data_IF_607799402574
#
_entry.id   IF_607799402574
#
_cell.length_a   1.000
_cell.length_b   1.000
_cell.length_c   1.000
_cell.angle_alpha   90.00
_cell.angle_beta   90.00
_cell.angle_gamma   90.00
#
_symmetry.space_group_name_H-M   'P 1'
#
loop_
_entity.id
_entity.type
_entity.pdbx_description
1 polymer ?
#
# COMPACT_ATOMS: atom_id res chain seq x y z
N UNK A 1 8.95 -29.79 -12.96
CA UNK A 1 7.55 -28.76 -13.06
C UNK A 1 7.53 -28.46 -11.65
N UNK A 2 7.84 -28.41 -10.78
CA UNK A 2 7.95 -27.95 -9.29
C UNK A 2 8.92 -27.07 -9.31
N UNK A 3 10.24 -26.97 -9.42
CA UNK A 3 11.31 -25.91 -9.61
C UNK A 3 11.05 -24.93 -10.71
N UNK A 4 9.92 -24.95 -11.64
CA UNK A 4 9.61 -24.16 -12.37
C UNK A 4 8.15 -23.07 -11.86
N UNK A 5 7.44 -24.00 -11.16
CA UNK A 5 6.45 -23.08 -10.48
C UNK A 5 6.70 -22.38 -9.45
N UNK A 6 7.86 -23.29 -8.51
CA UNK A 6 8.11 -22.21 -7.60
C UNK A 6 9.10 -21.11 -8.68
N UNK A 7 9.80 -20.94 -8.98
CA UNK A 7 10.56 -20.18 -9.59
C UNK A 7 9.60 -19.24 -9.93
N UNK A 8 8.62 -19.27 -10.93
CA UNK A 8 7.59 -17.67 -11.42
C UNK A 8 6.71 -17.81 -10.22
N UNK A 9 6.53 -18.40 -9.48
CA UNK A 9 5.26 -18.08 -8.02
C UNK A 9 6.04 -16.94 -7.03
N UNK A 10 7.50 -17.31 -6.98
CA UNK A 10 8.37 -16.75 -5.90
C UNK A 10 8.91 -15.66 -6.26
N UNK A 11 9.02 -15.46 -8.11
CA UNK A 11 10.39 -14.36 -8.25
C UNK A 11 9.76 -13.73 -9.24
N UNK A 12 8.33 -13.73 -10.09
CA UNK A 12 7.95 -13.53 -11.17
C UNK A 12 7.04 -12.24 -10.72
N UNK A 13 7.45 -11.00 -10.67
CA UNK A 13 6.66 -9.82 -10.32
C UNK A 13 7.40 -8.31 -10.96
N UNK A 14 6.56 -7.91 -11.74
CA UNK A 14 6.55 -6.93 -12.30
C UNK A 14 7.37 -5.33 -11.33
N UNK A 15 6.36 -5.44 -10.52
CA UNK A 15 6.85 -4.75 -9.21
C UNK A 15 7.52 -5.39 -7.68
N UNK A 16 8.62 -4.52 -8.08
CA UNK A 16 9.36 -5.75 -6.63
C UNK A 16 8.94 -4.91 -5.05
N UNK A 17 7.54 -5.04 -5.00
CA UNK A 17 7.34 -4.76 -3.96
C UNK A 17 7.03 -5.92 -2.84
N UNK A 18 7.70 -5.46 -1.74
CA UNK A 18 7.26 -6.55 -0.71
C UNK A 18 6.22 -6.54 0.39
N UNK A 19 6.08 -7.78 0.35
CA UNK A 19 4.11 -8.01 0.91
C UNK A 19 2.84 -7.49 0.06
N UNK A 20 3.31 -8.07 -1.05
CA UNK A 20 2.11 -6.94 -1.92
C UNK A 20 0.84 -7.53 -1.61
N UNK A 21 -0.48 -6.36 -1.93
CA UNK A 21 -1.94 -7.12 -1.61
C UNK A 21 -2.42 -7.50 -3.16
N UNK A 22 -1.58 -7.17 -4.20
CA UNK A 22 -1.85 -8.10 -5.06
C UNK A 22 -1.16 -9.39 -5.43
N UNK A 23 -0.84 -10.18 -4.37
CA UNK A 23 -0.64 -11.36 -4.27
C UNK A 23 -1.64 -12.13 -2.85
N UNK A 24 -1.87 -13.25 -2.94
CA UNK A 24 -2.41 -13.94 -1.67
C UNK A 24 -1.42 -13.57 -0.42
N UNK A 25 -1.78 -13.60 0.96
CA UNK A 25 -1.31 -12.96 2.24
C UNK A 25 -0.02 -14.41 2.49
N UNK A 26 1.10 -14.04 2.44
CA UNK A 26 2.62 -14.22 2.71
C UNK A 26 2.46 -15.93 3.57
N UNK A 27 1.70 -15.72 4.66
CA UNK A 27 1.41 -17.07 5.28
C UNK A 27 0.50 -17.77 4.59
N UNK A 28 -0.14 -17.55 3.38
CA UNK A 28 -1.57 -18.59 2.68
C UNK A 28 -0.75 -18.86 1.25
N UNK A 29 0.65 -18.27 1.21
CA UNK A 29 1.43 -18.26 0.11
C UNK A 29 2.17 -20.02 0.22
N UNK A 30 2.32 -20.58 -1.06
CA UNK A 30 2.91 -22.10 -1.19
C UNK A 30 4.15 -21.76 -0.98
N UNK A 31 4.54 -20.82 -1.53
CA UNK A 31 6.50 -20.79 -1.82
C UNK A 31 6.20 -19.33 -1.06
N UNK A 32 7.39 -19.28 -0.92
CA UNK A 32 8.44 -17.82 0.34
C UNK A 32 8.76 -17.34 -0.80
N UNK A 33 8.20 -15.54 -1.35
CA UNK A 33 8.80 -14.95 -2.12
C UNK A 33 10.04 -14.05 -1.64
N UNK A 34 10.94 -14.27 -2.79
CA UNK A 34 11.97 -13.30 -2.54
C UNK A 34 12.19 -11.96 -2.25
N UNK A 35 11.04 -11.23 -2.09
CA UNK A 35 11.16 -9.32 -2.19
C UNK A 35 11.31 -8.89 -1.04
N UNK A 36 11.73 -9.60 0.06
CA UNK A 36 11.91 -8.82 1.30
C UNK A 36 12.88 -9.50 2.42
N UNK A 37 14.49 -9.05 2.21
CA UNK A 37 15.01 -8.88 3.15
C UNK A 37 14.90 -8.75 4.12
N UNK A 38 14.12 -7.71 4.82
CA UNK A 38 13.73 -6.82 5.92
C UNK A 38 12.64 -7.20 7.05
N UNK A 39 12.97 -7.30 7.86
CA UNK A 39 11.47 -7.59 8.32
C UNK A 39 10.56 -6.55 8.53
N UNK A 40 9.11 -6.56 8.38
CA UNK A 40 7.96 -5.25 8.45
C UNK A 40 8.52 -4.15 9.24
N UNK A 41 8.71 -4.69 10.32
CA UNK A 41 9.40 -3.96 11.78
C UNK A 41 10.01 -3.24 11.86
N UNK A 42 10.89 -3.00 11.43
CA UNK A 42 12.56 -2.62 10.65
C UNK A 42 12.46 -1.78 9.59
N UNK A 43 11.26 -2.07 8.51
CA UNK A 43 11.14 -0.99 7.56
C UNK A 43 10.44 0.17 7.95
N UNK A 44 9.30 -0.54 9.15
CA UNK A 44 8.41 0.89 9.07
C UNK A 44 9.12 2.05 10.15
N UNK A 45 10.22 1.17 11.05
CA UNK A 45 10.95 2.38 11.92
C UNK A 45 11.53 3.06 10.71
N UNK A 46 12.38 2.77 9.67
CA UNK A 46 13.14 3.52 9.06
C UNK A 46 11.96 4.16 8.22
N UNK A 47 10.82 4.26 7.48
CA UNK A 47 10.44 5.00 6.74
C UNK A 47 9.19 6.11 7.96
N UNK A 48 8.99 5.71 9.16
CA UNK A 48 9.09 6.73 10.46
C UNK A 48 10.13 8.00 10.13
N UNK A 49 11.29 7.12 10.44
CA UNK A 49 12.66 8.27 10.36
C UNK A 49 12.98 9.03 9.46
N UNK A 50 12.98 8.49 7.97
CA UNK A 50 12.48 9.00 6.68
C UNK A 50 11.50 10.37 6.70
N UNK A 51 10.43 10.28 7.12
CA UNK A 51 9.80 10.94 6.91
C UNK A 51 10.24 12.21 7.33
N UNK A 52 11.15 12.27 8.54
CA UNK A 52 11.27 13.18 9.02
C UNK A 52 12.04 14.58 8.51
N UNK A 53 13.17 13.95 7.91
CA UNK A 53 13.68 14.41 6.87
C UNK A 53 13.44 14.87 5.53
N UNK A 54 12.63 14.09 5.14
CA UNK A 54 11.90 13.94 3.97
C UNK A 54 11.26 15.08 3.50
N UNK A 55 11.97 16.31 2.52
CA UNK A 55 11.32 17.45 1.80
C UNK A 55 11.29 17.43 1.01
N UNK A 56 9.61 17.09 0.18
CA UNK A 56 9.10 17.27 -1.29
C UNK A 56 8.09 17.89 -1.51
N UNK A 57 8.20 18.67 -2.43
CA UNK A 57 7.55 19.79 -3.00
C UNK A 57 5.75 19.48 -3.37
N UNK A 58 5.40 18.45 -1.75
CA UNK A 58 3.95 18.40 -1.88
C UNK A 58 2.58 19.79 -2.69
N UNK A 59 3.18 20.74 -2.30
CA UNK A 59 2.17 22.07 -2.85
C UNK A 59 2.22 22.09 -4.28
N UNK A 60 3.21 22.30 -4.77
CA UNK A 60 3.59 22.13 -6.70
C UNK A 60 2.93 20.74 -7.29
N UNK A 61 2.92 19.40 -6.22
CA UNK A 61 2.57 18.31 -6.73
C UNK A 61 1.16 18.24 -6.62
N UNK A 62 0.46 18.62 -5.56
CA UNK A 62 -0.91 19.07 -5.70
C UNK A 62 -1.97 19.58 -6.81
N UNK A 63 -0.39 20.73 -6.90
CA UNK A 63 -0.92 21.63 -8.04
C UNK A 63 -1.05 21.14 -9.13
N UNK A 64 -0.24 20.53 -9.98
CA UNK A 64 0.30 19.51 -11.09
C UNK A 64 -0.97 18.72 -11.27
N UNK A 65 -1.12 17.90 -10.24
CA UNK A 65 -2.47 17.01 -10.12
C UNK A 65 -3.74 17.99 -11.03
N UNK A 66 -4.19 18.99 -9.92
CA UNK A 66 -4.67 19.63 -9.80
C UNK A 66 -5.08 20.63 -11.62
N UNK A 67 -4.17 21.08 -12.29
CA UNK A 67 -4.43 21.46 -13.47
C UNK A 67 -3.76 20.45 -14.60
N UNK A 68 -3.22 19.22 -13.99
CA UNK A 68 -2.99 18.78 -15.49
C UNK A 68 -1.86 19.24 -16.32
N UNK A 69 -1.15 19.82 -15.57
CA UNK A 69 0.06 20.47 -15.97
C UNK A 69 1.45 19.80 -15.51
N UNK A 70 2.33 19.37 -16.53
CA UNK A 70 3.46 18.52 -16.40
C UNK A 70 4.87 18.95 -16.67
N UNK A 71 4.63 20.11 -17.33
CA UNK A 71 5.59 20.54 -18.30
C UNK A 71 6.50 21.14 -17.74
N UNK A 72 6.89 21.85 -16.57
CA UNK A 72 7.84 22.34 -15.40
C UNK A 72 8.64 21.72 -15.29
N UNK A 73 9.74 22.73 -15.01
CA UNK A 73 11.19 21.69 -14.95
C UNK A 73 11.26 21.44 -13.49
N UNK A 74 11.37 20.12 -12.88
CA UNK A 74 11.29 19.84 -11.73
C UNK A 74 12.13 20.47 -10.49
N UNK A 75 11.72 21.13 -9.74
CA UNK A 75 12.55 22.20 -8.89
C UNK A 75 13.23 20.88 -7.44
N UNK A 76 12.00 19.89 -7.92
CA UNK A 76 12.52 18.55 -6.89
C UNK A 76 13.76 17.63 -7.51
N UNK A 77 14.22 17.97 -9.11
CA UNK A 77 15.37 17.28 -9.55
C UNK A 77 16.36 18.17 -8.88
N UNK A 78 16.49 19.51 -8.58
CA UNK A 78 17.54 20.17 -8.80
C UNK A 78 17.91 20.01 -6.83
N UNK A 79 17.13 19.66 -6.23
CA UNK A 79 17.35 19.88 -4.91
C UNK A 79 17.69 18.08 -4.45
N UNK A 80 17.24 16.93 -5.51
CA UNK A 80 17.24 15.70 -5.30
C UNK A 80 18.75 15.97 -5.51
N UNK A 81 19.41 16.11 -7.00
CA UNK A 81 20.40 16.35 -7.21
C UNK A 81 21.74 16.91 -5.81
N UNK A 82 21.57 17.55 -5.20
CA UNK A 82 22.38 17.97 -4.12
C UNK A 82 22.53 16.87 -3.22
N UNK A 83 21.08 16.08 -2.54
CA UNK A 83 21.05 14.95 -2.00
C UNK A 83 21.98 13.79 -2.79
N UNK A 84 22.43 13.64 -3.89
CA UNK A 84 22.88 12.45 -4.67
C UNK A 84 24.13 12.69 -4.65
N UNK A 85 24.36 13.73 -4.61
CA UNK A 85 26.25 13.78 -4.60
C UNK A 85 26.47 13.74 -3.40
N UNK A 86 26.00 13.73 -1.79
CA UNK A 86 26.01 13.55 -0.27
C UNK A 86 25.90 12.13 -0.93
N UNK A 87 24.90 11.52 -1.10
CA UNK A 87 24.76 9.78 -1.34
C UNK A 87 25.63 9.55 -1.85
N UNK A 88 26.36 9.64 -3.29
CA UNK A 88 27.59 9.15 -3.38
C UNK A 88 29.06 8.98 -2.64
N UNK A 89 29.31 9.85 -1.51
CA UNK A 89 30.36 9.52 -0.82
C UNK A 89 30.02 9.03 0.57
N UNK A 90 28.64 8.73 0.60
CA UNK A 90 28.31 7.28 2.03
C UNK A 90 28.12 6.14 0.93
N UNK A 91 27.87 5.70 -0.55
CA UNK A 91 27.64 4.42 -1.03
C UNK A 91 28.84 3.68 -1.12
N UNK A 92 29.71 3.96 -0.68
CA UNK A 92 31.26 3.08 -0.06
C UNK A 92 31.09 2.32 0.70
N UNK A 93 29.94 2.41 1.85
CA UNK A 93 30.24 1.21 3.07
C UNK A 93 28.96 0.86 3.45
N UNK A 94 28.00 0.60 2.32
CA UNK A 94 26.70 -0.01 2.97
C UNK A 94 26.05 -1.12 1.35
N UNK A 95 27.04 -1.90 1.67
CA UNK A 95 25.95 -2.75 0.49
C UNK A 95 25.90 -3.99 1.12
N UNK A 96 24.35 -3.83 1.62
CA UNK A 96 23.39 -4.66 1.91
C UNK A 96 21.98 -4.37 2.33
N UNK A 97 21.22 -4.38 0.36
CA UNK A 97 19.86 -5.07 0.97
C UNK A 97 18.81 -4.15 1.26
N UNK A 98 19.16 -2.48 0.86
CA UNK A 98 18.15 -1.55 1.01
C UNK A 98 17.16 -1.26 -0.45
N UNK A 99 15.78 -1.44 0.03
CA UNK A 99 14.53 -1.31 -0.78
C UNK A 99 13.80 0.01 -0.29
N UNK A 100 15.07 1.39 0.54
CA UNK A 100 14.34 2.39 0.95
C UNK A 100 14.98 3.26 -0.12
N UNK A 101 14.65 2.67 -1.15
CA UNK A 101 14.99 4.16 -2.21
C UNK A 101 14.24 5.60 -2.11
N UNK A 102 14.37 6.77 -1.87
CA UNK A 102 14.25 7.64 -1.63
C UNK A 102 13.53 7.94 -3.45
N UNK A 103 12.12 7.24 -2.83
CA UNK A 103 10.89 7.47 -4.61
C UNK A 103 10.36 8.75 -4.34
N UNK A 104 11.01 9.31 -5.14
CA UNK A 104 10.43 10.61 -6.33
C UNK A 104 8.91 10.28 -5.88
N UNK A 105 8.21 11.62 -5.99
CA UNK A 105 6.59 11.88 -5.84
C UNK A 105 6.21 11.24 -8.32
N UNK A 106 5.52 10.57 -7.93
CA UNK A 106 4.74 10.17 -9.35
C UNK A 106 4.54 11.02 -9.78
N UNK A 107 5.02 11.08 -11.36
CA UNK A 107 4.56 11.69 -12.40
C UNK A 107 3.15 11.45 -13.17
N UNK A 108 2.27 12.41 -12.81
CA UNK A 108 0.71 12.12 -14.01
C UNK A 108 -0.31 11.45 -13.08
N UNK A 109 -1.43 10.95 -13.30
CA UNK A 109 -2.12 10.35 -12.40
C UNK A 109 -2.17 8.66 -12.25
N UNK A 110 -1.20 7.92 -12.60
CA UNK A 110 -0.75 7.06 -11.37
C UNK A 110 0.13 7.15 -10.65
N UNK A 111 0.06 5.47 -10.12
CA UNK A 111 0.38 5.87 -8.83
C UNK A 111 0.63 6.33 -7.83
N UNK A 112 -0.49 7.57 -7.00
CA UNK A 112 -0.72 8.80 -6.51
C UNK A 112 -1.15 8.13 -5.00
N UNK A 113 -1.35 6.77 -5.25
CA UNK A 113 -2.51 6.27 -4.02
C UNK A 113 -0.85 5.92 -3.05
N UNK A 114 -1.42 5.97 -1.41
CA UNK A 114 -0.52 5.45 -0.92
C UNK A 114 -1.67 3.52 -0.73
N UNK A 115 -0.39 2.42 -0.78
CA UNK A 115 -1.18 1.32 -0.86
C UNK A 115 -0.20 0.84 0.57
N UNK A 116 -1.42 -0.71 1.09
CA UNK A 116 -1.12 -1.36 2.20
C UNK A 116 -0.05 -2.22 1.87
N UNK A 117 0.46 -2.33 2.62
CA UNK A 117 0.99 -4.41 2.63
C UNK A 117 0.32 -5.46 3.37
N UNK A 118 0.49 -6.26 3.09
CA UNK A 118 -0.07 -8.05 4.13
C UNK A 118 0.17 -7.61 5.36
N UNK A 119 -0.53 -7.28 6.53
CA UNK A 119 -0.15 -7.33 7.99
C UNK A 119 0.44 -8.52 8.63
N UNK A 120 1.74 -8.82 8.01
CA UNK A 120 2.52 -9.91 8.30
C UNK A 120 2.75 -9.93 10.00
N UNK A 121 3.71 -9.05 10.11
CA UNK A 121 4.45 -8.52 11.44
C UNK A 121 3.45 -7.78 12.51
N UNK A 122 2.63 -8.22 13.11
CA UNK A 122 1.98 -7.46 14.11
C UNK A 122 2.64 -6.76 15.50
N UNK A 123 2.55 -5.01 14.72
CA UNK A 123 3.38 -4.10 16.28
C UNK A 123 2.58 -4.55 17.16
N UNK A 124 3.55 -4.19 18.18
CA UNK A 124 3.38 -4.80 19.67
C UNK A 124 2.32 -2.84 20.06
N UNK A 125 2.84 -2.38 19.35
CA UNK A 125 1.68 -1.18 20.39
C UNK A 125 0.45 -0.30 18.97
N UNK A 126 0.23 -2.11 18.77
CA UNK A 126 -1.30 -2.06 17.70
C UNK A 126 -2.23 -0.86 18.32
N UNK A 127 -2.31 -1.13 19.55
CA UNK A 127 -3.74 -0.47 20.05
C UNK A 127 -3.33 1.15 20.56
N UNK A 128 -2.22 1.18 20.48
CA UNK A 128 -2.14 2.80 21.02
C UNK A 128 -1.72 3.39 19.84
N UNK A 129 -0.66 3.08 19.04
CA UNK A 129 -0.19 3.57 17.37
C UNK A 129 -0.88 3.55 15.93
N UNK A 130 -1.70 2.63 16.45
CA UNK A 130 -2.31 2.56 15.18
C UNK A 130 -3.78 2.53 15.08
N UNK A 131 -4.24 3.15 14.00
CA UNK A 131 -5.98 3.18 13.82
C UNK A 131 -6.48 2.23 12.55
N UNK A 132 -7.45 1.82 12.89
CA UNK A 132 -8.40 0.81 12.14
C UNK A 132 -9.15 1.67 10.90
N UNK A 133 -9.68 1.27 10.25
CA UNK A 133 -10.60 1.46 8.97
C UNK A 133 -10.90 0.53 8.43
N UNK A 134 -12.31 -0.15 8.74
CA UNK A 134 -13.53 -0.67 7.70
C UNK A 134 -13.68 -0.63 6.44
N UNK A 135 -13.16 -1.54 5.22
CA UNK A 135 -13.19 -0.61 3.98
C UNK A 135 -14.27 -1.87 3.42
N UNK A 136 -15.33 -0.88 2.61
CA UNK A 136 -16.12 -1.50 1.84
C UNK A 136 -15.35 -2.32 0.74
N UNK A 137 -16.52 -2.71 0.04
CA UNK A 137 -15.83 -4.09 -1.07
C UNK A 137 -15.90 -2.74 -2.39
N UNK A 138 -15.11 -2.37 -3.63
CA UNK A 138 -15.13 -1.43 -4.05
C UNK A 138 -13.94 -1.36 -4.96
N UNK A 139 -13.79 -0.16 -5.80
CA UNK A 139 -12.80 -0.03 -6.55
C UNK A 139 -12.21 1.49 -5.97
N UNK A 140 -10.87 1.03 -5.64
CA UNK A 140 -9.65 2.08 -5.53
C UNK A 140 -9.65 3.17 -6.33
N UNK A 141 -9.75 4.51 -6.00
CA UNK A 141 -10.16 5.51 -7.06
C UNK A 141 -9.37 6.91 -6.15
N UNK A 142 -8.72 7.75 -7.13
CA UNK A 142 -8.20 9.14 -6.92
C UNK A 142 -9.05 9.67 -7.17
N UNK A 143 -9.43 10.56 -6.64
CA UNK A 143 -10.89 11.74 -6.69
C UNK A 143 -9.85 13.28 -6.74
N UNK A 144 -10.03 13.70 -7.32
CA UNK A 144 -9.93 14.72 -8.25
C UNK A 144 -10.50 16.11 -8.69
N UNK A 145 -11.35 17.08 -7.60
CA UNK A 145 -11.97 18.17 -7.56
C UNK A 145 -11.41 19.12 -8.28
N UNK A 146 -11.73 19.56 -9.45
CA UNK A 146 -10.67 21.10 -9.71
C UNK A 146 -11.50 21.72 -10.85
N UNK A 147 -11.17 23.11 -11.22
CA UNK A 147 -11.60 23.70 -12.24
C UNK A 147 -13.64 23.60 -12.93
N UNK A 148 -14.16 23.14 -12.12
CA UNK A 148 -15.76 22.67 -11.70
C UNK A 148 -15.86 21.63 -12.05
N UNK A 149 -15.52 20.53 -11.94
CA UNK A 149 -15.42 19.24 -12.16
C UNK A 149 -14.87 18.42 -11.56
N UNK A 150 -15.05 17.24 -11.19
CA UNK A 150 -14.74 16.15 -10.34
C UNK A 150 -13.79 14.93 -11.31
N UNK A 151 -13.25 14.17 -11.13
CA UNK A 151 -12.54 13.36 -12.32
C UNK A 151 -12.03 12.20 -11.27
N UNK A 152 -12.28 10.73 -11.54
CA UNK A 152 -11.92 9.51 -11.06
C UNK A 152 -10.85 9.36 -11.55
N UNK A 153 -9.42 8.62 -11.41
CA UNK A 153 -8.92 7.76 -11.26
C UNK A 153 -8.15 6.86 -11.03
N UNK A 154 -8.08 5.25 -11.87
CA UNK A 154 -7.52 4.17 -11.25
C UNK A 154 -6.37 4.09 -10.42
N UNK A 155 -5.65 2.90 -9.75
CA UNK A 155 -4.34 3.13 -9.68
C UNK A 155 -2.91 3.22 -10.28
N UNK A 156 -3.49 3.10 -11.66
CA UNK A 156 -3.18 3.14 -13.38
C UNK A 156 -3.08 4.15 -13.52
N UNK A 157 -4.05 5.33 -13.38
CA UNK A 157 -3.91 6.34 -13.56
C UNK A 157 -4.73 6.92 -14.76
N UNK A 158 -5.87 5.39 -14.76
CA UNK A 158 -7.00 5.67 -16.00
C UNK A 158 -7.46 6.80 -15.73
N UNK A 159 -8.08 7.49 -16.27
CA UNK A 159 -9.31 8.37 -15.89
C UNK A 159 -10.58 7.42 -16.08
N UNK A 160 -11.66 7.53 -15.17
CA UNK A 160 -12.62 6.17 -15.46
C UNK A 160 -14.11 6.74 -15.57
N UNK A 161 -13.85 8.51 -14.60
CA UNK A 161 -15.19 9.13 -14.65
C UNK A 161 -14.89 10.42 -14.59
N UNK A 162 -15.54 11.44 -15.12
CA UNK A 162 -15.59 12.84 -15.26
C UNK A 162 -17.38 12.95 -14.77
N UNK A 163 -17.17 13.83 -13.44
CA UNK A 163 -18.92 14.57 -12.67
C UNK A 163 -18.86 15.62 -12.22
N UNK A 164 -19.75 16.30 -12.03
CA UNK A 164 -20.01 17.69 -11.27
C UNK A 164 -20.04 16.99 -9.87
N UNK A 165 -19.41 17.22 -8.70
CA UNK A 165 -19.96 16.97 -7.42
C UNK A 165 -19.38 18.35 -6.22
N UNK A 166 -20.02 18.28 -5.03
CA UNK A 166 -20.03 19.61 -3.73
C UNK A 166 -18.67 19.49 -3.20
N UNK A 167 -17.62 18.67 -3.99
CA UNK A 167 -16.35 18.53 -2.93
C UNK A 167 -15.87 20.47 -3.29
N UNK A 168 -15.15 20.73 -2.48
CA UNK A 168 -14.69 22.16 -3.57
C UNK A 168 -14.04 22.00 -4.56
N UNK A 169 -13.74 22.97 -5.35
CA UNK A 169 -13.68 22.61 -6.98
C UNK A 169 -14.37 22.08 -7.91
N UNK A 170 -15.58 20.87 -7.38
CA UNK A 170 -15.80 20.38 -8.43
C UNK A 170 -17.30 20.56 -9.15
N UNK A 171 -16.90 21.77 -8.30
CA UNK A 171 -18.25 21.99 -9.16
C UNK A 171 -18.60 23.48 -9.83
N UNK A 172 -19.00 24.42 -10.89
CA UNK A 172 -19.05 25.79 -11.40
C UNK A 172 -19.45 26.90 -10.66
N UNK A 173 -20.48 26.25 -9.72
CA UNK A 173 -21.07 27.07 -8.19
C UNK A 173 -20.17 27.32 -7.48
N UNK A 174 -19.11 26.16 -6.67
CA UNK A 174 -18.30 26.85 -6.31
C UNK A 174 -16.69 26.41 -6.31
N UNK A 175 -16.34 26.99 -7.74
CA UNK A 175 -15.31 27.03 -8.04
C UNK A 175 -14.81 28.65 -8.47
N UNK A 176 -15.54 29.49 -7.59
CA UNK A 176 -15.44 31.26 -7.64
C UNK A 176 -14.26 31.97 -7.95
N UNK A 177 -13.12 30.92 -7.16
CA UNK A 177 -11.93 31.50 -7.42
C UNK A 177 -10.61 30.56 -8.02
N UNK A 178 -11.60 30.11 -8.93
CA UNK A 178 -10.59 28.88 -10.19
C UNK A 178 -9.61 28.52 -9.42
N UNK A 179 -8.93 28.54 -7.85
CA UNK A 179 -7.78 27.44 -7.43
C UNK A 179 -8.00 26.70 -6.11
N UNK A 180 -9.47 26.61 -6.07
CA UNK A 180 -9.94 25.22 -5.62
C UNK A 180 -10.33 24.15 -6.02
N UNK A 181 -8.97 23.58 -5.41
CA UNK A 181 -9.29 21.57 -5.74
C UNK A 181 -8.69 21.04 -4.72
N UNK A 182 -9.44 19.92 -4.49
CA UNK A 182 -9.08 18.69 -3.40
C UNK A 182 -8.74 17.69 -4.37
N UNK A 183 -8.22 16.73 -3.67
CA UNK A 183 -7.54 15.51 -4.06
C UNK A 183 -8.32 14.54 -3.11
N UNK A 184 -8.78 13.48 -2.89
CA UNK A 184 -9.18 12.59 -1.84
C UNK A 184 -8.54 11.24 -2.33
N UNK A 185 -8.43 10.36 -1.65
CA UNK A 185 -8.42 8.42 -1.90
C UNK A 185 -9.69 7.97 -1.13
N UNK A 186 -10.33 7.04 -2.23
CA UNK A 186 -11.72 6.73 -1.72
C UNK A 186 -11.78 5.41 -2.72
N UNK A 187 -12.61 4.75 -1.95
CA UNK A 187 -13.27 3.50 -2.60
C UNK A 187 -14.23 3.57 -3.32
N UNK A 188 -15.03 3.53 -4.50
CA UNK A 188 -15.97 3.48 -5.28
C UNK A 188 -16.67 2.33 -5.04
N UNK A 189 -18.05 2.46 -4.43
CA UNK A 189 -18.73 0.70 -4.40
C UNK A 189 -19.61 1.27 -5.51
N UNK A 190 -19.65 0.34 -6.48
CA UNK A 190 -20.83 0.63 -7.73
C UNK A 190 -22.41 0.18 -7.30
N UNK A 191 -22.53 -0.36 -5.70
CA UNK A 191 -23.38 -1.12 -5.00
C UNK A 191 -24.67 0.17 -5.25
N UNK A 192 -23.15 0.44 -3.71
CA UNK A 192 -24.21 2.12 -3.26
C UNK A 192 -23.83 3.28 -4.31
N UNK A 193 -23.34 3.39 -5.43
CA UNK A 193 -23.20 3.98 -6.26
C UNK A 193 -22.49 5.53 -5.12
N UNK A 194 -21.54 5.14 -4.03
CA UNK A 194 -20.83 5.84 -3.26
C UNK A 194 -19.54 6.08 -3.03
N UNK A 195 -18.96 7.23 -3.32
CA UNK A 195 -17.15 6.91 -2.89
C UNK A 195 -16.91 7.45 -1.62
N UNK A 196 -16.64 6.22 -0.95
CA UNK A 196 -16.13 6.08 0.40
C UNK A 196 -14.51 6.95 0.53
N UNK A 197 -15.03 7.93 1.17
CA UNK A 197 -13.48 8.87 1.05
C UNK A 197 -12.48 7.76 2.60
N UNK A 198 -11.30 7.99 1.96
CA UNK A 198 -10.48 7.01 3.33
C UNK A 198 -9.27 7.34 3.50
N UNK A 199 -9.08 8.56 2.81
CA UNK A 199 -8.47 9.40 3.05
C UNK A 199 -7.92 10.60 2.08
N UNK A 200 -7.87 12.10 2.62
CA UNK A 200 -7.76 13.80 2.23
C UNK A 200 -6.08 13.68 1.95
N UNK A 201 -5.45 14.05 0.40
CA UNK A 201 -3.91 14.82 0.64
C UNK A 201 -4.06 16.32 0.38
N UNK A 202 -5.46 16.66 -0.47
CA UNK A 202 -5.38 18.24 -0.13
C UNK A 202 -6.53 18.35 -0.34
N UNK A 203 -7.15 19.91 0.47
CA UNK A 203 -8.64 20.15 0.58
C UNK A 203 -8.79 21.72 0.31
N UNK A 204 -9.52 22.27 -0.28
CA UNK A 204 -9.37 23.39 -1.02
C UNK A 204 -8.38 24.40 -1.38
N UNK A 205 -7.17 23.46 -1.89
CA UNK A 205 -5.81 23.40 -2.20
C UNK A 205 -4.87 23.75 -1.32
N UNK A 206 -5.34 23.05 0.12
CA UNK A 206 -4.06 22.96 1.21
C UNK A 206 -4.03 21.53 1.19
N UNK A 207 -2.54 21.38 0.35
CA UNK A 207 -2.08 20.12 0.94
C UNK A 207 -1.55 19.47 2.21
N UNK A 208 -1.82 18.55 2.53
CA UNK A 208 -1.84 17.88 3.96
C UNK A 208 -1.20 16.34 3.94
N UNK A 209 -0.08 16.12 2.81
CA UNK A 209 0.35 14.98 2.55
C UNK A 209 1.51 14.61 3.52
N UNK A 210 2.46 15.86 3.85
CA UNK A 210 3.35 16.28 5.59
C UNK A 210 2.61 15.73 6.72
N UNK A 211 1.25 15.67 6.62
CA UNK A 211 0.42 15.65 8.20
C UNK A 211 0.22 14.03 8.41
N UNK A 212 0.55 14.01 9.58
CA UNK A 212 -0.08 12.47 10.40
C UNK A 212 -1.45 11.94 9.91
N UNK A 213 -1.41 10.86 9.82
CA UNK A 213 -2.82 10.38 9.56
C UNK A 213 -4.03 10.53 10.35
N UNK A 214 -3.35 10.48 11.99
CA UNK A 214 -4.63 10.81 13.28
C UNK A 214 -4.98 12.03 12.62
N UNK A 215 -4.09 13.30 12.19
CA UNK A 215 -4.55 14.78 11.94
C UNK A 215 -5.59 14.65 10.76
N UNK A 216 -4.42 13.84 9.37
CA UNK A 216 -5.20 13.52 8.29
C UNK A 216 -6.95 13.20 7.88
N UNK A 217 -7.36 12.14 8.99
CA UNK A 217 -8.38 11.66 9.57
C UNK A 217 -9.61 12.59 10.12
N UNK A 218 -8.88 13.16 11.46
CA UNK A 218 -9.48 13.86 12.10
C UNK A 218 -10.12 15.20 11.05
N UNK A 219 -9.29 15.75 10.70
CA UNK A 219 -9.93 16.79 9.68
C UNK A 219 -10.31 16.72 8.77
N UNK A 220 -9.96 15.44 7.61
CA UNK A 220 -11.33 15.25 7.09
C UNK A 220 -12.29 14.76 7.70
N UNK A 221 -12.77 14.40 8.40
CA UNK A 221 -14.27 14.34 9.27
C UNK A 221 -14.77 15.54 9.37
N UNK A 222 -14.16 16.36 10.56
CA UNK A 222 -14.58 17.84 10.32
C UNK A 222 -14.65 18.38 9.07
N UNK A 223 -13.84 18.59 7.93
CA UNK A 223 -14.55 19.03 6.81
C UNK A 223 -15.38 18.43 6.25
N UNK A 224 -15.73 17.11 6.01
CA UNK A 224 -17.03 16.84 5.62
C UNK A 224 -18.20 17.33 6.49
N UNK A 225 -18.04 17.27 7.21
CA UNK A 225 -19.38 17.24 8.25
C UNK A 225 -19.63 19.02 8.32
N UNK A 226 -18.50 19.94 7.63
CA UNK A 226 -18.98 21.76 7.65
C UNK A 226 -19.85 21.25 5.70
N UNK A 227 -19.65 20.16 4.99
CA UNK A 227 -20.33 20.48 3.87
C UNK A 227 -21.46 19.59 3.51
N UNK A 228 -22.59 20.41 3.31
CA UNK A 228 -23.74 19.96 2.93
C UNK A 228 -24.18 19.42 2.04
N UNK A 229 -24.86 18.54 1.88
CA UNK A 229 -25.55 17.23 1.01
C UNK A 229 -24.53 16.50 0.11
N UNK A 230 -22.93 16.55 0.70
CA UNK A 230 -21.99 15.59 0.16
C UNK A 230 -22.58 14.24 0.37
N UNK A 231 -23.12 13.57 1.01
CA UNK A 231 -23.56 12.33 1.22
C UNK A 231 -25.35 12.58 0.03
N UNK A 232 -25.65 13.44 -0.41
CA UNK A 232 -27.06 13.54 -1.08
C UNK A 232 -27.13 12.56 -2.88
N UNK A 233 -27.84 12.29 -3.28
CA UNK A 233 -28.15 12.44 -5.05
C UNK A 233 -28.79 13.59 -5.42
N UNK A 234 -27.95 14.41 -6.04
CA UNK A 234 -28.28 15.72 -6.41
C UNK A 234 -28.09 15.74 -8.14
N UNK A 235 -28.67 16.60 -8.63
CA UNK A 235 -28.11 16.96 -10.17
C UNK A 235 -26.82 17.33 -10.49
N UNK A 236 -26.02 18.10 -9.18
CA UNK A 236 -24.75 18.98 -9.20
C UNK A 236 -24.07 17.97 -8.42
N UNK A 237 -24.49 16.33 -7.61
CA UNK A 237 -23.93 15.47 -6.84
C UNK A 237 -24.35 14.05 -7.49
N UNK A 238 -23.98 13.81 -8.67
CA UNK A 238 -24.61 12.40 -9.06
C UNK A 238 -24.16 11.29 -7.89
N UNK A 239 -23.19 11.35 -7.29
CA UNK A 239 -22.44 10.31 -6.41
C UNK A 239 -22.36 10.91 -5.24
N UNK A 240 -22.84 10.21 -4.06
CA UNK A 240 -22.83 10.31 -2.89
C UNK A 240 -21.16 9.89 -2.22
N UNK A 241 -20.57 11.27 -1.28
CA UNK A 241 -19.43 11.67 -0.71
C UNK A 241 -19.59 10.84 0.57
N UNK A 242 -18.86 10.04 0.87
CA UNK A 242 -18.93 9.24 2.48
C UNK A 242 -17.67 9.36 3.54
N UNK A 243 -17.42 9.81 4.59
CA UNK A 243 -16.09 9.65 4.89
C UNK A 243 -16.24 8.04 6.37
N UNK A 244 -15.31 7.19 5.84
CA UNK A 244 -15.26 6.27 6.56
C UNK A 244 -14.47 6.66 7.68
N UNK A 245 -14.88 6.44 8.50
CA UNK A 245 -14.74 6.30 10.13
C UNK A 245 -13.63 5.23 10.37
N UNK A 246 -12.41 6.16 10.85
CA UNK A 246 -11.23 5.33 11.99
C UNK A 246 -12.09 5.09 13.59
N UNK A 247 -11.24 3.67 14.02
CA UNK A 247 -11.19 3.24 15.04
C UNK A 247 -10.09 3.52 16.03
N UNK A 248 -9.93 3.12 17.09
CA UNK A 248 -8.57 2.31 18.00
C UNK A 248 -8.63 1.07 17.65
N UNK A 249 -7.67 0.67 17.79
CA UNK A 249 -6.96 -0.83 17.55
C UNK A 249 -7.24 -2.01 18.76
N UNK A 250 -7.49 -1.49 19.64
CA UNK A 250 -7.85 -2.46 20.85
C UNK A 250 -9.05 -3.74 20.64
N UNK A 251 -8.46 -4.74 21.58
CA UNK A 251 -9.29 -5.94 21.04
C UNK A 251 -10.96 -5.83 21.36
N UNK A 252 -11.48 -4.71 22.17
CA UNK A 252 -12.70 -4.49 22.28
C UNK A 252 -13.21 -3.54 20.88
N UNK A 253 -12.24 -2.80 20.55
CA UNK A 253 -12.58 -1.92 19.39
C UNK A 253 -12.54 -2.89 17.96
N UNK A 254 -11.82 -3.56 17.83
CA UNK A 254 -11.70 -4.75 17.09
C UNK A 254 -13.25 -5.85 17.03
N UNK A 255 -13.33 -6.32 17.80
CA UNK A 255 -14.66 -7.14 18.17
C UNK A 255 -15.57 -6.36 17.97
N UNK A 256 -16.10 -5.09 18.28
CA UNK A 256 -16.81 -4.69 18.02
C UNK A 256 -17.19 -4.05 16.19
N UNK A 257 -16.22 -3.74 15.59
CA UNK A 257 -16.01 -3.34 14.42
C UNK A 257 -16.43 -4.73 13.33
N UNK A 258 -16.12 -5.86 14.20
CA UNK A 258 -16.20 -7.32 13.35
C UNK A 258 -17.63 -7.27 13.94
N UNK A 259 -18.13 -7.12 14.49
CA UNK A 259 -19.58 -7.40 15.17
C UNK A 259 -20.36 -6.19 14.29
N UNK A 260 -20.31 -5.37 13.84
CA UNK A 260 -21.23 -4.23 13.45
C UNK A 260 -21.81 -4.63 12.17
N UNK A 261 -23.07 -4.43 12.04
CA UNK A 261 -23.53 -4.20 10.79
C UNK A 261 -23.17 -3.07 9.89
N UNK A 262 -22.91 -3.09 8.49
CA UNK A 262 -22.28 -2.06 7.74
C UNK A 262 -23.32 -1.64 6.63
N UNK A 263 -23.49 -0.78 6.15
CA UNK A 263 -24.49 -0.44 4.96
C UNK A 263 -23.75 -0.65 4.07
N UNK A 264 -22.83 -1.14 4.21
CA UNK A 264 -22.17 -1.54 2.73
C UNK A 264 -21.50 -3.27 3.20
N UNK A 265 -21.32 -3.87 2.28
CA UNK A 265 -20.43 -5.11 2.63
C UNK A 265 -19.00 -4.53 2.62
N UNK A 266 -18.48 -5.28 3.63
CA UNK A 266 -17.25 -5.16 4.12
C UNK A 266 -16.14 -5.80 3.00
N UNK A 267 -14.71 -5.27 2.66
CA UNK A 267 -13.72 -6.34 1.79
C UNK A 267 -12.90 -6.79 3.08
N UNK A 268 -12.45 -5.64 3.94
CA UNK A 268 -11.45 -5.93 4.93
C UNK A 268 -10.83 -4.47 6.10
N UNK A 269 -10.18 -4.52 6.23
CA UNK A 269 -9.61 -4.04 7.45
C UNK A 269 -8.26 -3.17 7.29
N UNK A 270 -7.84 -1.62 6.72
CA UNK A 270 -6.95 -1.43 7.29
C UNK A 270 -6.08 -0.65 8.38
N UNK A 271 -4.91 -0.82 8.94
CA UNK A 271 -4.15 -0.38 9.67
C UNK A 271 -3.47 0.07 9.68
N UNK A 272 -3.19 1.81 9.68
CA UNK A 272 -2.73 2.63 9.74
C UNK A 272 -2.14 3.09 11.15
N UNK A 273 -0.45 3.51 10.99
CA UNK A 273 0.24 4.03 11.61
C UNK A 273 -0.23 5.48 11.98
N UNK A 274 -0.23 6.22 13.24
CA UNK A 274 -0.58 7.02 13.42
C UNK A 274 -0.49 8.60 13.23
N UNK A 275 1.23 8.33 13.16
CA UNK A 275 2.35 8.95 12.79
C UNK A 275 2.21 9.19 11.17
N UNK A 276 1.98 8.00 10.82
CA UNK A 276 2.24 7.97 9.20
C UNK A 276 1.88 9.17 8.28
N UNK A 277 3.02 10.06 7.35
CA UNK A 277 2.61 10.92 6.25
C UNK A 277 2.11 10.18 5.15
N UNK A 278 0.89 11.06 4.56
CA UNK A 278 0.57 10.29 2.76
C UNK A 278 1.59 9.91 2.45
N UNK A 279 2.67 9.02 1.84
CA UNK A 279 3.22 8.73 0.74
C UNK A 279 2.36 7.94 -0.56
N UNK A 280 2.78 8.08 -1.45
CA UNK A 280 2.30 7.35 -2.53
C UNK A 280 3.19 6.31 -2.82
N UNK A 281 1.87 4.70 -3.17
CA UNK A 281 2.92 3.94 -3.41
C UNK A 281 2.76 2.67 -2.23
N UNK A 282 3.21 1.41 -2.17
CA UNK A 282 3.42 0.92 -1.20
C UNK A 282 4.50 1.22 -0.08
N UNK A 283 3.76 0.81 1.57
CA UNK A 283 4.53 1.01 2.78
C UNK A 283 3.77 0.25 3.71
N UNK A 284 5.05 -0.33 4.64
CA UNK A 284 4.70 -0.98 5.80
C UNK A 284 4.20 -0.54 6.59
N UNK A 285 3.73 1.04 6.50
CA UNK A 285 2.97 1.87 7.44
C UNK A 285 1.43 1.50 7.62
N UNK A 286 0.75 1.06 6.59
CA UNK A 286 -0.55 0.81 6.48
C UNK A 286 -0.45 -0.69 5.89
N UNK A 287 -0.78 -1.40 6.74
CA UNK A 287 -1.73 -2.89 6.93
C UNK A 287 -2.37 -3.28 6.56
N UNK A 288 -3.09 -4.65 5.33
CA UNK A 288 -4.21 -5.13 5.33
C UNK A 288 -4.70 -6.34 5.99
N UNK A 289 -5.69 -6.38 6.35
CA UNK A 289 -6.41 -7.95 6.43
C UNK A 289 -8.13 -8.06 5.92
N UNK A 290 -7.90 -9.36 5.60
CA UNK A 290 -9.34 -9.78 5.55
C UNK A 290 -10.07 -10.04 6.80
N UNK A 291 -11.31 -9.61 7.00
CA UNK A 291 -11.70 -10.08 8.45
C UNK A 291 -11.67 -11.44 9.07
N UNK A 292 -11.62 -12.36 8.10
CA UNK A 292 -11.45 -13.60 8.72
C UNK A 292 -10.30 -14.04 8.93
N UNK A 293 -9.31 -13.26 8.67
CA UNK A 293 -7.46 -13.15 9.04
C UNK A 293 -7.98 -12.53 10.23
N UNK A 294 -7.86 -12.20 10.71
CA UNK A 294 -7.99 -11.16 12.27
C UNK A 294 -7.90 -12.49 13.51
N UNK A 295 -8.28 -13.27 13.55
CA UNK A 295 -8.18 -14.61 14.40
C UNK A 295 -6.60 -14.91 14.39
N UNK A 296 -6.37 -15.57 13.56
CA UNK A 296 -5.30 -16.48 12.65
C UNK A 296 -4.08 -15.04 12.50
N UNK A 297 -4.06 -13.92 12.79
CA UNK A 297 -2.93 -13.20 12.30
C UNK A 297 -2.77 -12.26 13.89
N UNK A 298 -3.76 -11.68 14.37
CA UNK A 298 -3.97 -11.49 15.92
C UNK A 298 -3.64 -12.16 17.09
N UNK A 299 -4.02 -13.34 16.74
CA UNK A 299 -4.29 -14.15 17.45
C UNK A 299 -5.51 -13.76 19.30
N UNK A 300 -6.68 -13.35 18.34
CA UNK A 300 -7.39 -12.91 19.57
C UNK A 300 -8.38 -13.62 19.02
N UNK A 301 -9.49 -13.60 20.18
CA UNK A 301 -10.78 -14.14 19.76
C UNK A 301 -11.95 -13.17 19.40
N UNK A 302 -12.37 -13.12 18.13
CA UNK A 302 -13.82 -12.48 17.60
C UNK A 302 -15.06 -13.04 17.47
N UNK A 303 -16.27 -12.29 17.45
CA UNK A 303 -17.32 -12.76 17.39
C UNK A 303 -17.83 -13.68 16.28
N UNK A 304 -18.67 -14.61 15.72
CA UNK A 304 -18.96 -15.74 14.90
C UNK A 304 -19.41 -14.77 13.91
N UNK A 305 -19.56 -14.71 13.27
CA UNK A 305 -20.31 -13.90 12.07
C UNK A 305 -20.04 -14.00 10.47
N UNK A 306 -20.82 -13.40 9.44
CA UNK A 306 -20.17 -13.28 8.39
C UNK A 306 -19.20 -13.30 7.80
N UNK A 307 -18.62 -12.09 8.46
CA UNK A 307 -17.25 -11.54 8.33
C UNK A 307 -16.04 -11.85 8.68
N UNK A 308 -16.38 -13.22 9.86
CA UNK A 308 -15.45 -13.75 11.05
C UNK A 308 -15.59 -15.17 9.93
N UNK A 309 -16.34 -15.97 9.42
CA UNK A 309 -16.75 -16.84 8.36
C UNK A 309 -15.25 -17.20 7.08
N UNK A 310 -14.95 -18.09 7.82
CA UNK A 310 -13.51 -18.30 6.63
C UNK A 310 -14.09 -19.08 5.98
N UNK A 311 -13.29 -18.43 4.36
CA UNK A 311 -14.26 -18.94 3.14
C UNK A 311 -13.33 -20.36 3.29
N UNK A 312 -14.46 -21.41 2.12
CA UNK A 312 -13.92 -22.57 2.10
C UNK A 312 -12.99 -22.47 1.67
N UNK A 313 -12.54 -21.84 0.54
CA UNK A 313 -11.08 -22.05 -0.24
C UNK A 313 -9.97 -21.48 0.62
N UNK A 314 -9.88 -20.72 1.61
CA UNK A 314 -8.78 -20.52 2.52
C UNK A 314 -8.52 -21.90 3.27
N UNK A 315 -9.67 -23.06 3.93
CA UNK A 315 -9.20 -23.88 4.72
C UNK A 315 -8.67 -24.84 3.97
N UNK A 316 -9.24 -25.24 2.31
CA UNK A 316 -8.28 -26.43 1.11
C UNK A 316 -6.82 -25.70 0.76
N UNK A 317 -6.59 -24.38 0.87
CA UNK A 317 -5.40 -23.77 0.85
C UNK A 317 -4.47 -23.81 1.96
N UNK A 318 -4.92 -23.64 3.10
CA UNK A 318 -4.50 -24.14 4.07
C UNK A 318 -3.66 -25.57 4.74
N UNK A 319 -4.75 -26.28 4.25
CA UNK A 319 -5.00 -27.63 4.11
C UNK A 319 -3.16 -28.18 2.88
N UNK A 320 -3.55 -27.47 1.83
CA UNK A 320 -2.53 -28.00 0.70
C UNK A 320 -0.90 -27.42 1.27
N UNK A 321 -1.02 -26.41 1.96
CA UNK A 321 0.24 -26.02 2.08
C UNK A 321 0.75 -27.05 3.40
N UNK A 322 -0.04 -27.45 4.37
CA UNK A 322 0.46 -28.41 5.35
C UNK A 322 0.98 -29.74 4.95
N UNK A 323 0.24 -29.88 3.66
CA UNK A 323 0.48 -31.65 2.93
C UNK A 323 2.03 -31.14 2.45
N UNK A 324 2.61 -29.54 1.18
CA UNK A 324 3.20 -29.68 0.66
C UNK A 324 4.59 -29.14 1.51
N UNK A 325 4.31 -28.51 3.15
CA UNK A 325 5.35 -28.64 4.19
C UNK A 325 6.17 -30.00 4.35
N UNK A 326 4.98 -30.81 4.31
CA UNK A 326 5.67 -31.96 5.07
C UNK A 326 6.14 -33.18 3.95
N UNK A 327 6.13 -32.51 2.85
CA UNK A 327 6.67 -33.40 1.70
C UNK A 327 8.42 -32.83 1.76
N UNK A 328 8.57 -31.20 2.00
CA UNK A 328 9.29 -30.71 2.03
C UNK A 328 10.58 -30.94 3.07
N UNK A 329 10.09 -31.80 4.02
CA UNK A 329 10.94 -32.58 4.76
C UNK A 329 12.31 -33.10 4.61
N UNK A 330 13.08 -33.02 3.49
CA UNK A 330 14.25 -33.40 3.18
C UNK A 330 14.83 -31.74 3.51
N UNK A 331 14.91 -31.36 4.84
CA UNK A 331 16.34 -30.50 5.86
C UNK A 331 17.86 -30.55 5.38
N UNK A 332 18.49 -30.74 4.47
CA UNK A 332 19.43 -30.54 4.54
C UNK A 332 20.37 -29.97 5.72
N UNK A 333 20.50 -31.00 6.05
CA UNK A 333 21.63 -30.54 7.46
C UNK A 333 22.21 -29.47 7.70
N UNK A 334 21.79 -28.25 8.20
CA UNK A 334 22.85 -27.04 8.51
C UNK A 334 24.32 -27.63 8.71
N UNK A 335 25.16 -27.18 8.41
CA UNK A 335 26.52 -26.92 8.69
C UNK A 335 26.61 -26.20 9.89
N UNK A 336 26.82 -26.69 11.16
CA UNK A 336 26.63 -26.49 12.58
C UNK A 336 28.41 -24.85 12.58
N UNK A 337 28.67 -24.29 11.17
CA UNK A 337 29.28 -23.50 11.07
C UNK A 337 29.18 -22.52 10.05
N UNK A 338 28.44 -21.40 11.11
CA UNK A 338 28.25 -20.10 10.34
C UNK A 338 29.04 -18.96 9.53
N UNK A 339 29.43 -19.50 8.19
CA UNK A 339 29.86 -18.69 7.20
C UNK A 339 29.29 -18.99 6.36
N UNK A 340 28.49 -17.62 5.60
CA UNK A 340 27.79 -17.78 4.49
C UNK A 340 28.89 -18.10 3.29
N UNK A 341 28.85 -18.98 2.86
CA UNK A 341 29.58 -19.36 1.22
C UNK A 341 28.91 -18.30 0.90
N UNK A 342 29.65 -16.80 -0.31
CA UNK A 342 28.72 -16.31 -1.11
C UNK A 342 29.19 -17.38 -2.42
N UNK A 343 28.30 -18.55 -3.48
CA UNK A 343 28.22 -19.54 -4.21
C UNK A 343 28.44 -18.53 -5.43
N UNK A 344 29.75 -18.39 -5.89
CA UNK A 344 30.24 -17.76 -6.99
C UNK A 344 29.51 -18.45 -8.47
N UNK A 345 28.52 -17.41 -9.63
CA UNK A 345 28.23 -18.42 -10.49
C UNK A 345 29.21 -18.66 -11.57
N UNK A 346 29.67 -19.73 -11.05
CA UNK A 346 30.35 -20.49 -12.10
C UNK A 346 29.54 -20.95 -13.49
N UNK A 347 29.52 -20.12 -15.10
CA UNK A 347 29.21 -20.83 -16.19
C UNK A 347 29.59 -21.97 -16.49
N UNK A 348 28.91 -23.07 -17.24
CA UNK A 348 28.98 -24.38 -17.42
C UNK A 348 30.35 -24.06 -18.60
N UNK A 349 31.21 -24.84 -18.63
CA UNK A 349 32.34 -25.37 -19.26
C UNK A 349 31.94 -26.72 -19.96
N UNK A 350 32.28 -26.85 -21.03
CA UNK A 350 32.07 -27.92 -21.92
C UNK A 350 33.21 -28.71 -22.27
N UNK A 351 32.33 -29.77 -21.51
CA UNK A 351 33.21 -31.24 -21.97
C UNK A 351 33.45 -31.48 -23.44
N UNK A 352 34.87 -31.54 -23.94
CA UNK A 352 35.46 -32.40 -24.97
C UNK A 352 36.61 -33.29 -24.25
N UNK A 353 36.28 -34.69 -23.88
CA UNK A 353 36.23 -35.76 -24.93
C UNK A 353 37.56 -36.37 -25.05
N UNK A 354 38.13 -37.63 -24.53
CA UNK A 354 39.39 -38.52 -24.19
C UNK A 354 40.16 -38.52 -25.53
N UNK A 355 41.33 -38.84 -25.10
CA UNK A 355 41.95 -39.26 -26.19
C UNK A 355 43.40 -39.35 -25.48
N UNK A 356 44.07 -40.64 -25.20
CA UNK A 356 44.82 -41.16 -25.20
C UNK A 356 46.43 -41.24 -24.99
N UNK A 357 47.43 -42.34 -24.65
CA UNK A 357 48.14 -42.76 -23.59
C UNK A 357 49.58 -42.96 -24.18
N UNK A 358 50.62 -42.71 -23.39
CA UNK A 358 51.64 -42.93 -23.80
C UNK A 358 53.02 -41.82 -23.83
N UNK A 359 54.18 -41.58 -23.72
CA UNK A 359 55.17 -42.93 -23.35
C UNK A 359 56.37 -42.12 -22.55
N UNK A 360 56.86 -42.29 -21.81
CA UNK A 360 58.30 -42.13 -21.54
C UNK A 360 59.24 -40.96 -22.26
N UNK A 361 59.89 -40.00 -21.50
CA UNK A 361 61.39 -39.72 -20.60
C UNK A 361 61.51 -38.53 -20.74
#
# INVERSE_FOLDING_TARGET
MDDLTQALSASFAVSKEANSTAAPHPRMAQYKTKFSVLEQSERRWRFLDLQKTKRLNYVNHARRLADGDWTGADSDEEALVVDRKEEEQQEEEKDDGMEIERKKLPKYYANQLMLSEWLVDVPQELDTDWLMVVCPVGKRSLIIASKGSTAAYTKSGYCVNRFPSLLPGGNRHNSAMGKDYTILDCIYSEVERTYFILDVMCWRGHPVYDCPTEFRFYWLQSKVQETDGMADIAKRNPFKFVSLQSTACSTEAIQQALATAYNFNVDGLLFYHRQTHYTPGSTPLVGWLRPYMVVDILGMEVPVGPLTAKPEYAGHQLAQIREHKKTSDHVRPGDLNGRYELEHLSTPDQEKGDGDTKDKS
#
